data_IF_833531402326
#
_entry.id   IF_833531402326
#
_cell.length_a   1.000
_cell.length_b   1.000
_cell.length_c   1.000
_cell.angle_alpha   90.00
_cell.angle_beta   90.00
_cell.angle_gamma   90.00
#
_symmetry.space_group_name_H-M   'P 1'
#
loop_
_entity.id
_entity.type
_entity.pdbx_description
1 polymer ?
#
# COMPACT_ATOMS: atom_id res chain seq x y z
N UNK A 1 10.43 16.60 5.59
CA UNK A 1 10.99 15.27 5.92
C UNK A 1 9.89 14.60 6.61
N UNK A 2 9.51 14.93 7.51
CA UNK A 2 8.69 14.58 8.70
C UNK A 2 7.52 13.72 7.69
N UNK A 3 7.09 14.48 7.28
CA UNK A 3 5.86 13.97 6.45
C UNK A 3 6.43 11.93 5.76
N UNK A 4 7.63 12.37 4.97
CA UNK A 4 7.64 11.05 4.69
C UNK A 4 7.62 9.94 5.47
N UNK A 5 8.90 10.24 6.41
CA UNK A 5 8.76 9.42 7.40
C UNK A 5 7.16 8.65 8.06
N UNK A 6 6.74 9.78 8.49
CA UNK A 6 5.33 9.95 8.95
C UNK A 6 4.56 8.96 7.62
N UNK A 7 4.76 9.16 6.57
CA UNK A 7 3.78 8.39 4.97
C UNK A 7 4.60 6.33 5.48
N UNK A 8 5.72 6.43 5.81
CA UNK A 8 6.35 5.17 5.62
C UNK A 8 5.34 4.17 6.97
N UNK A 9 5.92 5.09 7.99
CA UNK A 9 5.28 4.55 9.72
C UNK A 9 3.40 4.45 9.02
N UNK A 10 2.88 5.02 8.84
CA UNK A 10 1.75 4.74 8.72
C UNK A 10 1.09 3.04 7.53
N UNK A 11 1.56 3.91 6.53
CA UNK A 11 1.78 2.12 5.42
C UNK A 11 2.38 0.99 5.98
N UNK A 12 3.46 1.06 7.35
CA UNK A 12 4.32 -0.02 7.45
C UNK A 12 2.95 -0.36 8.36
N UNK A 13 2.10 0.02 9.71
CA UNK A 13 1.65 0.00 10.44
C UNK A 13 -0.26 -0.52 10.20
N UNK A 14 -0.80 0.10 9.00
CA UNK A 14 -1.90 0.06 8.44
C UNK A 14 -2.05 -1.73 7.32
N UNK A 15 -0.76 -1.37 6.85
CA UNK A 15 -0.30 -2.59 5.87
C UNK A 15 -0.29 -3.62 6.37
N UNK A 16 0.11 -3.84 7.72
CA UNK A 16 0.58 -4.79 8.61
C UNK A 16 -0.86 -5.64 9.02
N UNK A 17 -2.22 -4.43 9.32
CA UNK A 17 -3.02 -5.61 9.60
C UNK A 17 -3.81 -6.22 8.36
N UNK A 18 -3.41 -5.46 7.50
CA UNK A 18 -4.21 -5.82 6.05
C UNK A 18 -3.50 -7.43 5.78
N UNK A 19 -2.13 -7.32 5.89
CA UNK A 19 -1.05 -8.44 5.65
C UNK A 19 -1.73 -10.00 6.49
N UNK A 20 -2.01 -9.40 7.77
CA UNK A 20 -2.26 -10.24 8.56
C UNK A 20 -3.73 -11.08 8.50
N UNK A 21 -4.70 -10.36 7.93
CA UNK A 21 -6.11 -10.44 7.55
C UNK A 21 -6.11 -11.67 6.53
N UNK A 22 -5.34 -11.03 5.31
CA UNK A 22 -4.89 -12.15 3.64
C UNK A 22 -4.35 -12.82 3.77
N UNK A 23 -3.35 -12.95 4.80
CA UNK A 23 -2.03 -13.88 4.86
C UNK A 23 -2.53 -15.34 4.29
N UNK A 24 -3.63 -15.91 4.39
CA UNK A 24 -3.46 -17.19 4.56
C UNK A 24 -4.29 -17.32 2.81
N UNK A 25 -4.78 -16.26 2.02
CA UNK A 25 -5.12 -16.34 1.02
C UNK A 25 -4.13 -15.70 0.06
N UNK A 26 -3.19 -15.01 0.66
CA UNK A 26 -2.08 -14.85 -0.36
C UNK A 26 -0.94 -16.17 -0.62
N UNK A 27 -1.14 -16.19 0.58
CA UNK A 27 0.39 -17.99 1.18
C UNK A 27 -0.49 -19.04 0.05
N UNK A 28 -1.35 -19.32 -0.28
CA UNK A 28 -2.06 -19.99 -0.82
C UNK A 28 -2.39 -20.42 -2.45
N UNK A 29 -2.38 -18.79 -2.63
CA UNK A 29 -2.32 -18.56 -4.03
C UNK A 29 -0.92 -18.53 -4.44
N UNK A 30 0.00 -17.40 -4.08
CA UNK A 30 1.61 -17.89 -4.00
C UNK A 30 1.82 -19.68 -4.07
N UNK A 31 1.57 -20.35 -3.58
CA UNK A 31 2.01 -21.57 -3.18
C UNK A 31 1.37 -22.64 -4.87
N UNK A 32 0.40 -22.02 -4.92
CA UNK A 32 -0.84 -22.82 -6.08
C UNK A 32 0.51 -22.36 -7.38
N UNK A 33 0.98 -21.31 -7.54
CA UNK A 33 1.48 -20.74 -8.62
C UNK A 33 3.26 -21.11 -9.02
N UNK A 34 3.42 -21.08 -7.79
CA UNK A 34 5.53 -21.47 -7.40
C UNK A 34 5.51 -22.58 -7.48
N UNK A 35 4.56 -23.07 -6.88
CA UNK A 35 4.59 -24.80 -6.07
C UNK A 35 5.43 -24.61 -5.31
N UNK A 36 5.67 -23.96 -4.37
CA UNK A 36 6.51 -24.40 -2.70
C UNK A 36 5.96 -23.01 -1.95
N UNK A 37 6.39 -22.62 -0.45
CA UNK A 37 5.61 -21.73 0.05
C UNK A 37 6.28 -20.29 -0.10
N UNK A 38 5.51 -19.52 0.09
CA UNK A 38 5.98 -18.13 -0.07
C UNK A 38 6.94 -17.55 1.37
N UNK A 39 7.85 -17.28 0.19
CA UNK A 39 9.20 -16.72 0.66
C UNK A 39 9.38 -15.33 0.78
N UNK A 40 9.25 -14.52 1.54
CA UNK A 40 9.53 -12.88 1.22
C UNK A 40 11.19 -12.57 1.21
N UNK A 41 11.44 -12.23 -0.04
CA UNK A 41 12.90 -11.02 -0.58
C UNK A 41 12.42 -9.61 0.13
N UNK A 42 13.37 -9.33 2.04
CA UNK A 42 12.91 -8.51 2.60
C UNK A 42 13.74 -7.10 1.88
N UNK A 43 14.46 -6.86 1.24
CA UNK A 43 15.36 -5.86 0.39
C UNK A 43 13.97 -5.43 -0.45
N UNK A 44 13.57 -6.10 -1.54
CA UNK A 44 12.72 -6.04 -2.41
C UNK A 44 10.91 -5.26 -1.33
N UNK A 45 10.79 -5.78 -0.59
CA UNK A 45 9.85 -5.41 0.23
C UNK A 45 9.97 -3.86 0.81
N UNK A 46 11.19 -3.58 1.43
CA UNK A 46 11.47 -2.67 1.95
C UNK A 46 11.98 -1.21 1.13
N UNK A 47 11.87 -2.00 -0.51
CA UNK A 47 12.12 -0.89 -1.63
C UNK A 47 11.14 -1.07 -1.89
N UNK A 48 9.84 -1.55 -2.27
CA UNK A 48 8.50 -1.62 -2.42
C UNK A 48 7.77 -0.24 -1.52
N UNK A 49 7.99 -0.52 -0.34
CA UNK A 49 7.54 0.50 0.94
C UNK A 49 8.24 2.15 0.78
N UNK A 50 9.45 2.06 0.16
CA UNK A 50 10.36 3.11 -0.02
C UNK A 50 9.28 3.63 -0.84
N UNK A 51 9.42 2.86 -2.12
CA UNK A 51 8.77 3.56 -3.55
C UNK A 51 7.46 4.37 -3.13
N UNK A 52 6.44 3.47 -2.39
CA UNK A 52 4.66 3.69 -2.66
C UNK A 52 5.12 4.92 -1.84
N UNK A 53 5.74 4.99 -0.47
CA UNK A 53 6.29 6.11 0.19
C UNK A 53 6.69 7.92 -0.59
N UNK A 54 7.45 7.40 -1.49
CA UNK A 54 8.04 8.57 -2.24
C UNK A 54 6.85 9.05 -3.32
N UNK A 55 6.00 8.07 -3.90
CA UNK A 55 4.99 8.21 -4.90
C UNK A 55 3.42 9.09 -4.02
N UNK A 56 3.63 8.89 -2.96
CA UNK A 56 2.51 8.96 -1.84
C UNK A 56 2.89 10.87 -1.53
N UNK A 57 4.30 10.86 -1.15
CA UNK A 57 4.51 12.07 -1.13
C UNK A 57 4.61 12.92 -2.12
N UNK A 58 4.95 12.74 -3.46
CA UNK A 58 5.20 13.68 -4.52
C UNK A 58 3.93 13.80 -5.68
N UNK A 59 3.23 12.87 -5.03
CA UNK A 59 1.64 12.99 -5.75
C UNK A 59 0.26 13.59 -5.03
N UNK A 60 0.80 13.49 -3.74
CA UNK A 60 -0.59 13.97 -2.71
C UNK A 60 -0.20 15.09 -1.87
N UNK A 61 1.23 14.79 -1.07
CA UNK A 61 1.87 15.42 -0.25
C UNK A 61 1.84 16.94 -0.39
N UNK A 62 2.97 16.50 -1.20
CA UNK A 62 3.63 17.79 -1.88
C UNK A 62 2.84 18.53 -2.16
N UNK A 63 1.52 18.45 -3.16
CA UNK A 63 1.19 19.47 -3.65
C UNK A 63 -0.41 19.39 -2.67
N UNK A 64 -0.56 19.19 -1.73
CA UNK A 64 -1.66 18.98 -0.49
C UNK A 64 -3.02 18.31 -1.22
N UNK A 65 -2.81 17.55 -1.86
CA UNK A 65 -4.06 16.89 -2.80
C UNK A 65 -5.18 16.12 -1.78
N UNK A 66 -5.94 15.72 -1.73
CA UNK A 66 -6.95 15.39 -1.01
C UNK A 66 -7.37 13.74 -0.99
N UNK A 67 -7.99 13.73 0.13
CA UNK A 67 -8.33 12.68 0.32
C UNK A 67 -9.01 11.05 -0.65
N UNK A 68 -9.75 11.93 -1.48
CA UNK A 68 -10.25 11.47 -3.09
C UNK A 68 -9.27 11.14 -3.48
N UNK A 69 -8.09 11.90 -3.83
CA UNK A 69 -7.02 11.96 -5.12
C UNK A 69 -5.99 10.65 -4.48
N UNK A 70 -5.73 10.54 -2.97
CA UNK A 70 -4.62 9.51 -2.35
C UNK A 70 -5.88 8.08 -2.77
N UNK A 71 -6.33 8.32 -2.89
CA UNK A 71 -7.25 6.82 -3.00
C UNK A 71 -7.38 6.57 -4.13
N UNK A 72 -7.46 7.40 -5.04
CA UNK A 72 -7.44 6.89 -6.66
C UNK A 72 -6.05 6.04 -7.09
N UNK A 73 -5.17 7.13 -6.23
CA UNK A 73 -3.80 6.38 -7.08
C UNK A 73 -3.38 5.54 -6.08
N UNK A 74 -3.64 5.13 -4.69
CA UNK A 74 -3.35 3.82 -4.06
C UNK A 74 -3.80 2.93 -4.72
N UNK A 75 -5.33 3.11 -5.54
CA UNK A 75 -6.28 1.47 -5.69
C UNK A 75 -5.89 1.79 -7.15
N UNK A 76 -5.17 3.01 -8.35
CA UNK A 76 -4.15 2.18 -9.47
C UNK A 76 -2.87 1.69 -9.37
N UNK A 77 -2.14 2.28 -8.48
CA UNK A 77 -0.49 1.04 -7.93
C UNK A 77 -1.26 -0.34 -7.94
N UNK A 78 -2.50 -0.71 -6.63
CA UNK A 78 -2.48 -1.79 -6.32
C UNK A 78 -3.46 -2.63 -7.23
N UNK A 79 -4.23 -1.82 -8.00
CA UNK A 79 -4.76 -2.68 -9.56
C UNK A 79 -3.82 -3.19 -10.70
N UNK A 80 -3.12 -2.13 -10.50
CA UNK A 80 -1.87 -2.57 -12.08
C UNK A 80 -1.27 -3.57 -11.37
N UNK A 81 -0.82 -3.61 -10.47
CA UNK A 81 0.10 -4.86 -9.41
C UNK A 81 -1.16 -5.91 -9.94
N UNK A 82 -1.98 -6.08 -9.45
CA UNK A 82 -3.07 -7.11 -9.57
C UNK A 82 -3.36 -7.83 -11.12
N UNK A 83 -3.85 -6.58 -11.45
CA UNK A 83 -4.41 -7.21 -13.14
C UNK A 83 -3.42 -7.46 -13.64
N UNK A 84 -2.22 -6.85 -13.75
CA UNK A 84 -0.85 -7.33 -14.32
C UNK A 84 -0.13 -9.05 -13.78
N UNK A 85 -0.83 -9.57 -12.44
CA UNK A 85 -0.49 -10.46 -12.02
C UNK A 85 -1.25 -11.47 -11.88
N UNK A 86 -2.90 -11.26 -12.66
CA UNK A 86 -3.81 -11.66 -13.39
C UNK A 86 -3.79 -12.09 -14.65
N UNK A 87 -2.78 -11.14 -15.68
CA UNK A 87 -2.35 -11.64 -17.02
C UNK A 87 -1.48 -12.64 -17.44
N UNK A 88 -0.28 -12.22 -15.95
CA UNK A 88 0.99 -13.22 -16.57
C UNK A 88 0.70 -14.60 -15.92
N UNK A 89 -0.08 -14.81 -14.20
CA UNK A 89 0.55 -15.71 -13.77
C UNK A 89 -1.21 -16.56 -13.63
N UNK A 90 -1.43 -18.10 -13.55
CA UNK A 90 -2.20 -19.05 -13.56
C UNK A 90 -2.59 -19.08 -12.36
N UNK A 91 -4.05 -19.31 -11.57
CA UNK A 91 -4.64 -19.15 -10.76
C UNK A 91 -4.62 -17.89 -9.78
N UNK A 92 -4.25 -16.85 -10.53
CA UNK A 92 -4.42 -15.67 -9.92
C UNK A 92 -5.66 -14.93 -10.15
N UNK A 93 -6.24 -14.72 -9.20
CA UNK A 93 -8.28 -14.73 -9.09
C UNK A 93 -8.55 -13.22 -9.06
N UNK A 94 -9.72 -12.95 -9.94
CA UNK A 94 -10.60 -11.63 -9.78
C UNK A 94 -10.89 -11.26 -8.55
N UNK A 95 -11.20 -11.79 -7.52
CA UNK A 95 -11.29 -11.71 -6.16
C UNK A 95 -10.01 -11.34 -5.17
N UNK A 96 -8.70 -12.02 -5.80
CA UNK A 96 -8.18 -11.37 -4.82
C UNK A 96 -7.37 -10.21 -5.47
N UNK A 97 -7.21 -9.70 -6.57
CA UNK A 97 -7.18 -8.87 -7.14
C UNK A 97 -8.18 -7.77 -6.72
N UNK A 98 -9.23 -7.82 -6.84
CA UNK A 98 -10.75 -7.12 -6.13
C UNK A 98 -10.03 -6.33 -5.04
N UNK A 99 -9.82 -7.42 -3.67
CA UNK A 99 -10.09 -7.20 -2.83
C UNK A 99 -8.32 -6.28 -2.27
N UNK A 100 -7.61 -6.91 -2.67
CA UNK A 100 -5.96 -6.05 -2.79
C UNK A 100 -6.44 -4.83 -3.58
N UNK A 101 -6.90 -4.17 -4.68
CA UNK A 101 -7.04 -3.03 -5.51
C UNK A 101 -7.98 -2.19 -4.53
N UNK A 102 -9.04 -2.35 -3.82
CA UNK A 102 -9.56 -1.99 -2.75
C UNK A 102 -9.06 -1.50 -1.60
N UNK A 103 -8.20 -2.56 -1.08
CA UNK A 103 -7.62 -2.03 0.03
C UNK A 103 -6.14 -1.28 -0.41
N UNK A 104 -5.57 -0.95 -1.75
CA UNK A 104 -4.45 -0.29 -1.92
C UNK A 104 -5.44 1.30 -1.74
N UNK A 105 -6.96 1.06 -1.86
CA UNK A 105 -7.41 2.92 -2.08
C UNK A 105 -7.55 3.24 -0.79
N UNK A 106 -7.85 1.93 -0.48
CA UNK A 106 -8.33 2.51 1.97
C UNK A 106 -7.06 2.88 2.16
N UNK A 107 -6.05 1.84 1.77
CA UNK A 107 -4.76 2.28 2.24
C UNK A 107 -4.22 4.15 2.68
N UNK A 108 -4.05 4.13 1.40
CA UNK A 108 -3.83 5.63 0.79
C UNK A 108 -4.98 6.84 1.53
N UNK A 109 -6.13 6.56 1.33
CA UNK A 109 -7.04 7.45 1.72
C UNK A 109 -7.13 7.75 3.64
N UNK A 110 -6.99 6.63 4.48
CA UNK A 110 -6.85 6.04 5.50
C UNK A 110 -5.28 7.21 5.79
N UNK A 111 -4.11 6.91 5.27
CA UNK A 111 -3.20 7.35 5.53
C UNK A 111 -2.92 8.68 5.36
N UNK A 112 -3.79 9.46 4.31
CA UNK A 112 -3.89 11.32 3.89
C UNK A 112 -4.89 11.50 5.03
N UNK A 113 -5.64 11.16 5.50
CA UNK A 113 -6.79 11.30 6.20
C UNK A 113 -6.26 11.65 7.80
N UNK A 114 -5.54 10.60 8.37
CA UNK A 114 -4.50 10.56 9.31
C UNK A 114 -3.94 11.75 9.19
N UNK A 115 -2.61 12.00 8.02
CA UNK A 115 -1.75 12.78 8.06
C UNK A 115 -2.30 14.79 8.25
N UNK A 116 -4.00 14.97 7.68
CA UNK A 116 -4.20 15.67 7.96
C UNK A 116 -4.97 15.95 9.07
N UNK A 117 -5.62 15.04 9.89
CA UNK A 117 -5.93 15.12 10.83
C UNK A 117 -4.91 15.61 12.67
N UNK A 118 -3.61 14.90 11.88
CA UNK A 118 -2.49 15.08 12.98
C UNK A 118 -1.52 16.43 12.91
N UNK A 119 -2.09 16.71 11.30
CA UNK A 119 -0.84 17.90 10.80
C UNK A 119 -0.83 19.42 11.95
N UNK A 120 -1.95 19.53 13.02
CA UNK A 120 -1.75 20.90 13.97
C UNK A 120 -1.40 20.21 15.24
N UNK A 121 -0.83 18.67 15.55
CA UNK A 121 -0.23 18.39 16.49
C UNK A 121 1.59 18.53 16.11
N UNK A 122 1.23 17.91 14.85
CA UNK A 122 2.91 17.39 14.03
C UNK A 122 3.89 19.21 13.87
N UNK A 123 2.91 20.00 13.56
CA UNK A 123 3.76 21.08 12.94
C UNK A 123 4.54 21.75 13.87
N UNK A 124 3.85 21.87 15.32
CA UNK A 124 5.33 22.11 15.96
C UNK A 124 6.06 21.52 16.78
N UNK A 125 6.48 20.28 15.90
CA UNK A 125 7.66 19.39 16.61
C UNK A 125 8.79 19.40 15.44
N UNK A 126 8.10 19.44 14.31
CA UNK A 126 9.29 19.33 13.20
C UNK A 126 9.30 21.16 12.58
N UNK A 127 9.04 22.05 13.24
CA UNK A 127 9.74 23.84 12.91
C UNK A 127 10.93 23.44 13.28
#
# INVERSE_FOLDING_TARGET
MHNIITTLILFLLLDTFYLQAVKGRFSSLIKKIQKSDMDVDLYAAVACYLVMTFGFYYFIVKDNRSIEDAAILGFVIYAVFDLTNMAIFKHWDITTSLIDAIWGGILFALTRYIMIAIEPYTKGIYR
#
